data_IF_588420750014
#
_entry.id   IF_588420750014
#
_cell.length_a   1.000
_cell.length_b   1.000
_cell.length_c   1.000
_cell.angle_alpha   90.00
_cell.angle_beta   90.00
_cell.angle_gamma   90.00
#
_symmetry.space_group_name_H-M   'P 1'
#
loop_
_entity.id
_entity.type
_entity.pdbx_description
1 polymer ?
#
# COMPACT_ATOMS: atom_id res chain seq x y z
N UNK A 1 1.88 -25.27 12.80
CA UNK A 1 0.87 -25.01 12.21
C UNK A 1 -0.38 -24.51 12.52
N UNK A 2 -0.91 -25.37 13.63
CA UNK A 2 -2.26 -25.12 14.23
C UNK A 2 -2.30 -24.20 15.32
N UNK A 3 -1.11 -23.69 15.73
CA UNK A 3 -0.86 -22.56 17.02
C UNK A 3 -0.58 -21.39 16.04
N UNK A 4 -0.53 -21.23 14.40
CA UNK A 4 0.08 -20.03 14.06
C UNK A 4 -1.40 -19.54 13.05
N UNK A 5 -2.14 -20.95 13.13
CA UNK A 5 -3.62 -20.86 12.30
C UNK A 5 -4.00 -20.29 13.58
N UNK A 6 -4.15 -20.67 14.43
CA UNK A 6 -5.07 -19.85 15.91
C UNK A 6 -4.84 -18.45 16.07
N UNK A 7 -3.20 -18.51 15.98
CA UNK A 7 -3.07 -17.18 16.05
C UNK A 7 -3.90 -15.91 15.18
N UNK A 8 -3.93 -16.43 14.11
CA UNK A 8 -3.95 -15.35 12.79
C UNK A 8 -5.69 -15.06 12.79
N UNK A 9 -6.53 -16.26 13.42
CA UNK A 9 -8.03 -16.44 13.65
C UNK A 9 -8.33 -15.39 14.76
N UNK A 10 -7.38 -15.55 15.76
CA UNK A 10 -8.00 -14.50 16.95
C UNK A 10 -7.03 -13.02 17.26
N UNK A 11 -6.53 -12.75 15.98
CA UNK A 11 -5.78 -11.81 15.76
C UNK A 11 -4.72 -11.31 16.62
N UNK A 12 -4.52 -12.56 17.13
CA UNK A 12 -2.78 -12.43 18.24
C UNK A 12 -1.88 -12.72 17.59
N UNK A 13 -1.50 -13.12 15.77
CA UNK A 13 -0.67 -13.38 14.74
C UNK A 13 0.40 -11.74 15.00
N UNK A 14 0.01 -10.77 15.14
CA UNK A 14 1.14 -9.29 14.88
C UNK A 14 1.94 -9.10 16.58
N UNK A 15 1.18 -9.28 17.50
CA UNK A 15 1.51 -9.50 18.83
C UNK A 15 2.58 -10.43 19.54
N UNK A 16 2.38 -11.48 18.76
CA UNK A 16 3.73 -12.71 18.74
C UNK A 16 4.47 -12.43 17.76
N UNK A 17 4.60 -11.89 16.42
CA UNK A 17 5.63 -11.62 15.73
C UNK A 17 5.97 -10.70 16.41
N UNK A 18 5.85 -9.53 16.57
CA UNK A 18 6.43 -8.37 17.14
C UNK A 18 7.06 -8.74 18.48
N UNK A 19 6.73 -9.85 19.64
CA UNK A 19 7.43 -10.36 20.26
C UNK A 19 8.95 -11.14 20.26
N UNK A 20 8.49 -11.94 18.76
CA UNK A 20 9.53 -12.88 18.61
C UNK A 20 10.67 -12.28 17.59
N UNK A 21 10.14 -10.88 17.20
CA UNK A 21 11.39 -10.05 16.71
C UNK A 21 11.88 -9.15 17.59
N UNK A 22 11.29 -8.84 18.62
CA UNK A 22 11.77 -8.08 19.43
C UNK A 22 13.42 -8.74 20.78
N UNK A 23 12.45 -9.99 20.80
CA UNK A 23 13.45 -11.07 21.44
C UNK A 23 14.63 -11.89 20.59
N UNK A 24 14.85 -11.52 19.78
CA UNK A 24 15.91 -11.49 18.67
C UNK A 24 15.83 -13.40 18.28
N UNK A 25 14.65 -14.05 18.60
CA UNK A 25 14.55 -15.72 18.02
C UNK A 25 15.46 -15.92 16.62
N UNK A 26 16.11 -16.70 16.84
CA UNK A 26 16.54 -17.62 15.51
C UNK A 26 15.96 -17.91 14.41
N UNK A 27 15.63 -18.13 13.83
CA UNK A 27 15.19 -18.78 12.57
C UNK A 27 14.81 -20.41 13.11
N UNK A 28 13.83 -21.01 13.22
CA UNK A 28 13.76 -22.74 13.58
C UNK A 28 14.50 -23.40 12.85
N UNK A 29 14.68 -24.43 12.80
CA UNK A 29 14.99 -25.53 11.63
C UNK A 29 13.73 -25.82 11.05
N UNK A 30 14.01 -25.89 9.55
CA UNK A 30 13.16 -26.27 8.39
C UNK A 30 12.26 -25.17 8.17
N UNK A 31 11.60 -24.13 9.06
CA UNK A 31 10.86 -22.66 8.41
C UNK A 31 11.53 -21.96 7.22
N UNK A 32 11.16 -21.51 6.21
CA UNK A 32 12.02 -20.82 5.15
C UNK A 32 11.84 -19.18 5.41
N UNK A 33 11.23 -18.76 6.58
CA UNK A 33 11.44 -17.65 6.39
C UNK A 33 12.02 -16.91 8.29
N UNK A 34 13.06 -16.52 7.97
CA UNK A 34 13.16 -15.22 9.28
C UNK A 34 12.37 -14.68 10.27
N UNK A 35 12.27 -14.57 11.62
CA UNK A 35 10.90 -14.17 12.04
C UNK A 35 10.41 -12.50 11.93
N UNK A 36 11.49 -11.75 11.17
CA UNK A 36 11.31 -10.58 10.54
C UNK A 36 10.31 -10.53 9.44
N UNK A 37 10.88 -11.46 8.15
CA UNK A 37 10.39 -11.55 7.22
C UNK A 37 8.86 -12.49 7.31
N UNK A 38 8.59 -13.43 8.55
CA UNK A 38 7.36 -13.94 8.85
C UNK A 38 6.22 -12.68 9.21
N UNK A 39 6.72 -11.54 9.98
CA UNK A 39 5.79 -10.38 10.74
C UNK A 39 5.87 -9.52 9.16
N UNK A 40 6.89 -9.52 8.21
CA UNK A 40 6.76 -8.25 7.20
C UNK A 40 5.39 -9.22 5.99
N UNK A 41 5.68 -10.21 6.14
CA UNK A 41 4.40 -11.32 5.58
C UNK A 41 3.19 -11.12 5.59
N UNK A 42 3.09 -11.40 7.32
CA UNK A 42 1.60 -10.87 7.99
C UNK A 42 1.36 -9.99 7.71
N UNK A 43 2.30 -8.69 7.77
CA UNK A 43 1.73 -7.19 7.67
C UNK A 43 1.13 -7.29 6.15
N UNK A 44 2.17 -7.43 5.43
CA UNK A 44 1.99 -7.37 3.76
C UNK A 44 0.59 -7.92 3.54
N UNK A 45 0.01 -9.31 4.16
CA UNK A 45 -1.65 -9.67 3.70
C UNK A 45 -2.33 -8.51 4.61
N UNK A 46 -2.60 -8.49 5.92
CA UNK A 46 -2.84 -7.45 6.13
C UNK A 46 -3.54 -5.96 5.70
N UNK A 47 -2.23 -5.68 4.98
CA UNK A 47 -2.76 -4.37 3.86
C UNK A 47 -3.23 -4.26 3.36
N UNK A 48 -3.14 -5.40 1.99
CA UNK A 48 -3.73 -6.08 0.74
C UNK A 48 -5.31 -6.78 1.00
N UNK A 49 -5.53 -7.27 1.79
CA UNK A 49 -6.90 -7.92 1.88
C UNK A 49 -7.26 -7.33 3.19
N UNK A 50 -7.02 -6.50 3.99
CA UNK A 50 -7.84 -6.41 4.72
C UNK A 50 -8.28 -4.42 4.90
N UNK A 51 -6.76 -3.62 4.78
CA UNK A 51 -7.17 -2.09 5.15
C UNK A 51 -7.13 -1.57 4.14
N UNK A 52 -6.68 -1.70 2.49
CA UNK A 52 -6.89 -0.97 1.71
C UNK A 52 -7.95 -1.16 1.14
N UNK A 53 -9.07 -2.34 0.91
CA UNK A 53 -10.18 -2.90 0.52
C UNK A 53 -11.11 -2.57 1.55
N UNK A 54 -10.88 -2.16 3.16
CA UNK A 54 -11.88 -1.44 3.56
C UNK A 54 -12.07 -0.42 4.08
N UNK A 55 -10.57 0.40 3.32
CA UNK A 55 -10.33 1.96 3.32
C UNK A 55 -11.24 2.80 1.98
N UNK A 56 -10.83 1.93 1.18
CA UNK A 56 -11.86 1.94 0.05
C UNK A 56 -13.15 2.23 -0.07
N UNK A 57 -13.92 0.94 0.67
CA UNK A 57 -15.01 0.86 1.18
C UNK A 57 -15.62 1.91 2.18
N UNK A 58 -15.10 2.39 2.88
CA UNK A 58 -15.44 3.77 4.31
C UNK A 58 -15.69 4.58 3.26
N UNK A 59 -14.51 4.92 2.43
CA UNK A 59 -14.76 6.39 1.24
C UNK A 59 -15.97 5.85 0.74
N UNK A 60 -16.02 4.88 0.01
CA UNK A 60 -17.09 4.88 -0.86
C UNK A 60 -18.72 4.65 -0.61
N UNK A 61 -18.69 4.75 1.04
CA UNK A 61 -19.92 5.18 1.72
C UNK A 61 -19.75 6.39 2.29
N UNK A 62 -19.39 6.76 2.26
CA UNK A 62 -19.38 8.39 2.23
C UNK A 62 -19.58 9.67 1.40
N UNK A 63 -18.68 8.85 0.59
CA UNK A 63 -19.35 9.44 -1.27
C UNK A 63 -20.40 9.40 -0.74
N UNK A 64 -21.40 8.38 -0.86
CA UNK A 64 -22.87 8.23 -1.14
C UNK A 64 -24.21 8.76 -0.26
N UNK A 65 -23.28 8.60 0.96
CA UNK A 65 -23.99 9.27 2.01
C UNK A 65 -24.64 10.70 2.04
N UNK A 66 -26.14 10.75 1.73
CA UNK A 66 -26.45 12.20 1.61
C UNK A 66 -25.76 13.19 3.13
N UNK A 67 -25.84 12.82 4.33
CA UNK A 67 -25.35 13.50 5.41
C UNK A 67 -23.90 13.32 6.02
N UNK A 68 -23.08 14.18 5.53
CA UNK A 68 -21.64 13.59 5.65
C UNK A 68 -21.40 14.05 7.49
N UNK A 69 -21.22 13.07 8.01
CA UNK A 69 -20.57 13.52 9.73
C UNK A 69 -18.89 13.74 9.72
N UNK A 70 -19.20 14.51 10.04
CA UNK A 70 -17.23 14.43 11.27
C UNK A 70 -16.50 13.01 11.35
N UNK A 71 -17.32 12.69 12.30
CA UNK A 71 -17.22 11.50 12.82
C UNK A 71 -16.44 10.01 11.88
N UNK A 72 -17.52 10.41 10.27
CA UNK A 72 -16.93 9.53 9.60
C UNK A 72 -15.89 9.82 9.13
N UNK A 73 -15.37 11.23 8.83
CA UNK A 73 -14.48 11.70 8.09
C UNK A 73 -12.69 11.12 9.21
N UNK A 74 -13.27 11.89 10.30
CA UNK A 74 -12.40 11.15 11.65
C UNK A 74 -12.16 9.64 11.48
N UNK A 75 -12.87 8.53 11.18
CA UNK A 75 -12.61 7.14 11.01
C UNK A 75 -12.00 6.89 9.92
N UNK A 76 -12.12 7.50 8.75
CA UNK A 76 -11.32 7.36 7.36
C UNK A 76 -9.67 7.55 7.73
N UNK A 77 -9.74 8.94 8.29
CA UNK A 77 -8.15 9.05 8.29
C UNK A 77 -7.76 8.51 9.42
N UNK A 78 -8.02 7.39 10.34
CA UNK A 78 -7.60 6.63 11.24
C UNK A 78 -6.95 5.68 10.57
N UNK A 79 -8.20 5.29 9.98
CA UNK A 79 -8.06 4.12 8.73
C UNK A 79 -7.16 3.85 8.15
N UNK A 80 -6.65 4.96 7.23
CA UNK A 80 -5.68 5.32 6.00
C UNK A 80 -3.83 5.82 7.02
N UNK A 81 -4.17 6.37 8.23
CA UNK A 81 -3.25 6.45 9.15
C UNK A 81 -2.62 5.15 10.08
N UNK A 82 -3.34 4.24 10.09
CA UNK A 82 -3.02 2.29 10.42
C UNK A 82 -2.43 2.11 9.28
N UNK A 83 -3.08 2.07 8.26
CA UNK A 83 -2.76 1.37 6.84
C UNK A 83 -0.94 2.17 6.71
N UNK A 84 -1.21 3.20 6.53
CA UNK A 84 0.29 3.99 6.47
C UNK A 84 1.20 3.49 7.59
N UNK A 85 0.38 3.20 8.68
CA UNK A 85 1.92 3.06 10.38
C UNK A 85 2.40 1.58 9.51
N UNK A 86 1.12 0.62 9.69
CA UNK A 86 2.46 -0.86 9.02
C UNK A 86 2.84 -0.68 7.86
N UNK A 87 2.63 0.41 6.65
CA UNK A 87 3.45 0.34 5.57
C UNK A 87 4.82 0.71 5.73
N UNK A 88 4.82 1.58 6.81
CA UNK A 88 6.02 2.44 7.18
C UNK A 88 6.77 1.98 8.18
N UNK A 89 5.87 0.80 9.13
CA UNK A 89 7.52 0.28 9.79
C UNK A 89 7.81 -0.90 9.16
N UNK A 90 6.81 -1.44 8.24
CA UNK A 90 7.91 -2.13 7.52
C UNK A 90 9.26 -2.31 6.65
N UNK A 91 9.15 -0.64 6.36
CA UNK A 91 9.70 -0.06 5.32
C UNK A 91 11.06 0.52 6.39
N UNK A 92 10.57 0.90 7.40
CA UNK A 92 11.42 0.85 8.54
C UNK A 92 12.47 -0.14 9.08
N UNK A 93 11.69 -1.25 9.74
CA UNK A 93 12.50 -2.78 10.17
C UNK A 93 13.31 -2.91 9.35
N UNK A 94 12.75 -3.11 7.77
CA UNK A 94 13.78 -3.40 7.14
C UNK A 94 14.88 -3.20 6.90
N UNK A 95 14.80 -1.27 6.15
CA UNK A 95 15.84 -0.82 6.43
C UNK A 95 16.88 -0.58 7.52
N UNK A 96 16.36 -0.48 8.58
CA UNK A 96 17.29 -0.25 9.61
C UNK A 96 17.89 -1.68 10.49
N UNK A 97 17.55 -3.07 9.61
CA UNK A 97 17.74 -3.95 10.17
C UNK A 97 19.61 -3.85 9.91
N UNK A 98 20.52 -4.60 10.98
CA UNK A 98 21.44 -4.55 10.68
C UNK A 98 22.28 -6.26 9.43
N UNK A 99 21.02 -7.26 9.53
CA UNK A 99 21.14 -8.29 8.39
C UNK A 99 21.17 -7.45 6.99
N UNK A 100 20.01 -7.05 6.98
CA UNK A 100 19.78 -6.57 5.40
C UNK A 100 20.78 -5.29 4.69
N UNK A 101 21.22 -4.30 5.75
CA UNK A 101 22.23 -3.98 5.75
C UNK A 101 23.18 -3.95 5.06
N UNK A 102 24.41 -5.73 5.67
CA UNK A 102 25.13 -5.93 5.47
C UNK A 102 24.73 -6.92 4.13
N UNK A 103 23.46 -7.45 4.19
CA UNK A 103 23.30 -8.51 3.27
C UNK A 103 23.35 -7.28 1.59
N UNK A 104 22.72 -6.22 1.61
CA UNK A 104 22.41 -5.02 0.78
C UNK A 104 22.69 -3.66 0.82
N UNK A 105 24.07 -3.60 1.32
CA UNK A 105 24.58 -2.01 1.19
C UNK A 105 24.51 -0.92 1.03
N UNK A 106 23.89 -1.20 -0.81
CA UNK A 106 23.38 0.13 -1.55
C UNK A 106 22.10 0.90 -1.06
N UNK A 107 21.45 -0.65 -1.00
CA UNK A 107 20.17 -0.42 -1.27
C UNK A 107 19.24 0.02 0.03
N UNK A 108 19.57 -0.36 1.36
CA UNK A 108 19.30 -0.40 2.54
C UNK A 108 19.79 0.47 3.60
N UNK A 109 19.39 1.33 4.37
CA UNK A 109 20.12 2.42 5.28
C UNK A 109 20.22 3.80 4.24
N UNK A 110 18.50 3.64 4.10
CA UNK A 110 18.03 4.95 4.12
C UNK A 110 18.08 6.09 5.33
N UNK A 111 17.64 5.14 6.49
CA UNK A 111 17.55 5.71 7.29
C UNK A 111 18.68 5.99 8.26
N UNK A 112 18.90 7.38 8.55
CA UNK A 112 19.74 7.68 9.06
C UNK A 112 20.08 7.09 10.58
N UNK A 113 21.20 6.72 11.27
CA UNK A 113 21.27 6.79 12.25
C UNK A 113 21.07 7.44 13.70
N UNK A 114 20.97 8.63 13.10
CA UNK A 114 20.84 10.05 13.68
C UNK A 114 19.61 10.23 13.30
N UNK A 115 18.23 10.73 14.58
CA UNK A 115 17.29 11.50 13.94
C UNK A 115 16.04 10.30 13.10
N UNK A 116 15.99 9.24 13.28
CA UNK A 116 14.79 7.97 13.61
C UNK A 116 14.07 8.05 13.70
N UNK A 117 13.35 9.09 14.14
CA UNK A 117 12.28 9.32 14.97
C UNK A 117 11.46 10.34 13.79
N UNK A 118 12.43 11.33 13.26
CA UNK A 118 12.01 12.07 12.11
C UNK A 118 11.89 11.31 10.99
N UNK A 119 12.79 10.53 10.51
CA UNK A 119 12.97 9.83 9.25
C UNK A 119 11.65 9.08 8.98
N UNK A 120 11.13 8.58 10.12
CA UNK A 120 9.79 7.61 10.27
C UNK A 120 8.51 8.25 10.01
N UNK A 121 8.62 9.46 10.56
CA UNK A 121 7.49 10.54 10.70
C UNK A 121 7.68 10.90 8.84
N UNK A 122 8.74 11.25 8.45
CA UNK A 122 8.51 11.45 6.91
C UNK A 122 7.80 9.96 6.08
N UNK A 123 8.47 8.91 6.28
CA UNK A 123 7.35 8.20 5.60
C UNK A 123 6.56 8.20 6.02
N UNK A 124 5.99 8.29 7.07
CA UNK A 124 4.65 7.47 7.73
C UNK A 124 3.73 9.11 6.82
N UNK A 125 4.23 9.75 6.96
CA UNK A 125 3.48 11.35 6.14
C UNK A 125 3.18 11.32 4.87
N UNK A 126 4.30 10.73 4.22
CA UNK A 126 4.25 10.81 2.78
C UNK A 126 3.20 9.24 2.17
N UNK A 127 3.32 8.09 2.90
CA UNK A 127 2.53 7.04 2.80
C UNK A 127 0.69 7.01 3.26
N UNK A 128 0.92 8.25 4.39
CA UNK A 128 -0.58 8.45 4.74
C UNK A 128 -1.05 8.93 3.76
N UNK A 129 -0.64 10.14 2.91
CA UNK A 129 -0.67 11.04 1.69
C UNK A 129 -1.12 10.22 0.62
N UNK A 130 0.17 9.35 0.29
CA UNK A 130 -0.31 8.45 -1.03
C UNK A 130 -1.23 7.46 -0.26
N UNK A 131 -2.07 7.11 0.37
CA UNK A 131 -2.67 5.64 1.06
C UNK A 131 -4.47 7.10 0.84
N UNK A 132 -4.62 8.10 0.95
CA UNK A 132 -5.54 8.94 1.32
C UNK A 132 -5.81 9.57 -0.40
N UNK A 133 -4.75 9.82 -1.30
CA UNK A 133 -4.76 10.26 -2.41
C UNK A 133 -5.53 9.05 -2.99
N UNK A 134 -4.56 7.82 -3.24
CA UNK A 134 -5.18 6.47 -4.01
C UNK A 134 -6.58 6.03 -3.74
N UNK A 135 -6.81 5.72 -2.42
CA UNK A 135 -7.91 5.26 -1.78
C UNK A 135 -9.21 6.65 -2.57
N UNK A 136 -8.72 7.47 -2.23
CA UNK A 136 -10.18 8.38 -2.79
C UNK A 136 -10.15 8.27 -4.08
N UNK A 137 -9.15 8.23 -4.82
CA UNK A 137 -9.37 8.48 -6.53
C UNK A 137 -10.08 6.93 -6.87
N UNK A 138 -9.56 5.63 -6.24
CA UNK A 138 -10.79 4.55 -6.31
C UNK A 138 -11.97 4.57 -5.85
N UNK A 139 -12.32 5.47 -4.65
CA UNK A 139 -13.65 5.28 -4.60
C UNK A 139 -14.41 6.15 -5.16
N UNK A 140 -13.88 7.51 -6.00
CA UNK A 140 -14.40 8.04 -7.21
C UNK A 140 -14.52 7.49 -8.24
N UNK A 141 -13.72 6.59 -8.68
CA UNK A 141 -13.85 5.75 -9.85
C UNK A 141 -15.29 5.00 -9.23
N UNK A 142 -15.13 4.24 -8.43
CA UNK A 142 -16.00 3.46 -7.99
C UNK A 142 -17.47 3.86 -8.13
N UNK A 143 -17.68 4.79 -7.38
CA UNK A 143 -18.80 5.13 -7.27
C UNK A 143 -19.26 6.09 -8.52
N UNK A 144 -18.63 6.55 -9.85
CA UNK A 144 -19.00 6.80 -11.02
C UNK A 144 -18.89 5.95 -12.11
N UNK A 145 -18.17 4.94 -12.59
CA UNK A 145 -18.53 3.64 -13.15
C UNK A 145 -17.26 2.53 -12.50
N UNK A 146 -17.86 1.25 -12.23
CA UNK A 146 -17.37 0.15 -11.55
C UNK A 146 -16.45 -0.38 -12.48
N UNK A 147 -16.85 -0.12 -14.16
CA UNK A 147 -16.14 -0.97 -15.05
C UNK A 147 -15.42 0.14 -15.61
N UNK A 148 -14.63 1.23 -15.76
CA UNK A 148 -14.14 2.52 -15.43
C UNK A 148 -12.67 2.20 -14.43
N UNK A 149 -13.46 1.56 -12.92
CA UNK A 149 -12.56 1.35 -12.27
C UNK A 149 -11.36 0.13 -12.58
N UNK A 150 -12.43 -1.05 -13.00
CA UNK A 150 -11.96 -2.62 -13.64
C UNK A 150 -11.00 -1.94 -14.53
N UNK A 151 -10.95 -1.39 -15.87
CA UNK A 151 -10.21 -1.29 -17.12
C UNK A 151 -9.01 -0.39 -16.50
N UNK A 152 -8.88 0.54 -15.29
CA UNK A 152 -7.94 1.20 -15.19
C UNK A 152 -7.06 0.36 -13.93
N UNK A 153 -7.57 -0.37 -12.91
CA UNK A 153 -6.73 -1.05 -12.32
C UNK A 153 -5.75 -2.11 -13.02
N UNK A 154 -7.04 -3.05 -14.48
CA UNK A 154 -5.97 -4.35 -15.17
C UNK A 154 -5.50 -3.40 -15.77
N UNK A 155 -5.56 -2.43 -16.81
CA UNK A 155 -5.09 -1.68 -17.42
C UNK A 155 -3.07 -1.65 -16.53
N UNK A 156 -3.33 -1.05 -15.18
CA UNK A 156 -2.02 -0.35 -14.83
C UNK A 156 -1.14 -1.57 -14.53
N UNK A 157 -2.21 -2.71 -13.79
CA UNK A 157 -1.31 -3.85 -13.09
C UNK A 157 -0.72 -4.59 -14.85
N UNK A 158 -1.83 -4.75 -15.84
CA UNK A 158 -0.93 -5.18 -16.94
C UNK A 158 -0.02 -4.54 -17.67
N UNK A 159 0.39 -3.24 -17.42
CA UNK A 159 1.26 -2.64 -17.66
C UNK A 159 2.59 -2.86 -17.31
N UNK A 160 2.05 -2.98 -15.36
CA UNK A 160 3.53 -3.47 -14.32
C UNK A 160 4.22 -4.90 -14.84
N UNK A 161 3.38 -5.55 -15.20
CA UNK A 161 3.60 -7.12 -15.63
C UNK A 161 4.27 -7.10 -16.87
N UNK A 162 3.63 -6.35 -18.15
CA UNK A 162 4.27 -6.45 -19.10
C UNK A 162 5.89 -5.98 -18.86
N UNK A 163 5.91 -5.01 -18.37
CA UNK A 163 7.30 -4.18 -17.87
C UNK A 163 8.41 -4.88 -17.73
N UNK A 164 7.62 -6.08 -16.50
CA UNK A 164 8.78 -6.78 -15.90
C UNK A 164 9.03 -8.07 -16.80
N UNK A 165 8.20 -8.35 -17.95
CA UNK A 165 8.31 -9.42 -18.70
C UNK A 165 9.53 -9.47 -19.87
N UNK A 166 9.26 -7.46 -19.88
CA UNK A 166 10.42 -6.99 -21.04
C UNK A 166 11.86 -7.25 -20.15
N UNK A 167 11.88 -6.67 -18.94
CA UNK A 167 13.02 -7.00 -18.27
C UNK A 167 13.75 -8.61 -18.06
N UNK A 168 12.85 -9.70 -18.56
CA UNK A 168 13.20 -10.90 -18.08
C UNK A 168 13.25 -11.05 -16.26
N UNK A 169 12.17 -10.57 -15.40
CA UNK A 169 12.53 -10.19 -13.94
C UNK A 169 11.25 -11.87 -13.75
N UNK A 170 11.99 -12.89 -13.43
CA UNK A 170 10.95 -13.88 -13.31
C UNK A 170 11.00 -14.45 -11.91
N UNK A 171 11.78 -13.64 -11.02
CA UNK A 171 12.59 -14.21 -9.89
C UNK A 171 11.80 -14.47 -8.85
N UNK A 172 11.17 -15.39 -8.22
CA UNK A 172 10.76 -14.74 -6.79
C UNK A 172 11.85 -15.46 -5.87
N UNK A 173 11.36 -14.23 -4.64
CA UNK A 173 12.38 -14.00 -3.64
C UNK A 173 12.58 -15.30 -2.36
N UNK A 174 11.24 -15.92 -2.41
CA UNK A 174 11.01 -17.38 -1.67
C UNK A 174 11.42 -18.31 -2.86
N UNK A 175 13.01 -19.38 -1.93
CA UNK A 175 13.53 -20.65 -2.39
C UNK A 175 12.28 -21.08 -2.58
N UNK A 176 12.04 -21.83 -3.80
CA UNK A 176 10.71 -22.66 -4.25
C UNK A 176 10.95 -23.49 -5.68
N UNK A 177 10.42 -24.39 -5.70
CA UNK A 177 10.48 -25.27 -7.08
C UNK A 177 10.45 -24.54 -8.50
N UNK A 178 10.66 -24.60 -9.08
CA UNK A 178 10.46 -23.99 -10.26
C UNK A 178 9.37 -23.70 -10.74
N UNK A 179 8.57 -24.65 -10.93
CA UNK A 179 7.12 -24.74 -11.05
C UNK A 179 6.52 -23.59 -10.13
N UNK A 180 6.57 -23.68 -8.76
CA UNK A 180 5.95 -23.05 -7.91
C UNK A 180 6.27 -21.56 -8.22
N UNK A 181 7.60 -21.57 -8.33
CA UNK A 181 7.95 -19.97 -8.37
C UNK A 181 7.52 -19.08 -9.86
N UNK A 182 7.12 -19.92 -10.81
CA UNK A 182 6.85 -19.40 -11.56
C UNK A 182 5.08 -19.11 -11.51
N UNK A 183 4.44 -20.27 -10.85
CA UNK A 183 3.08 -19.71 -10.57
C UNK A 183 2.72 -18.57 -9.55
N UNK A 184 3.70 -18.48 -8.47
CA UNK A 184 3.15 -17.69 -7.76
C UNK A 184 3.88 -16.23 -7.87
N UNK A 185 4.72 -16.17 -8.70
CA UNK A 185 5.28 -14.66 -9.49
C UNK A 185 4.27 -13.84 -10.00
N UNK A 186 3.09 -14.26 -10.92
CA UNK A 186 2.19 -12.59 -10.90
C UNK A 186 0.98 -12.61 -9.79
N UNK A 187 1.12 -13.67 -9.09
CA UNK A 187 0.42 -13.29 -7.75
C UNK A 187 1.20 -12.14 -7.05
N UNK A 188 2.72 -12.47 -6.56
CA UNK A 188 3.42 -11.48 -5.26
C UNK A 188 3.33 -10.34 -6.57
N UNK A 189 3.65 -9.99 -7.54
CA UNK A 189 3.78 -9.33 -8.26
C UNK A 189 2.47 -7.89 -8.55
N UNK A 190 1.23 -8.70 -8.08
CA UNK A 190 0.22 -7.82 -8.30
C UNK A 190 0.13 -7.32 -6.87
N UNK A 191 0.37 -8.01 -5.66
CA UNK A 191 0.38 -7.91 -4.21
C UNK A 191 1.34 -6.94 -4.04
N UNK A 192 2.43 -6.92 -4.40
CA UNK A 192 3.39 -5.52 -4.31
C UNK A 192 2.96 -4.63 -5.21
N UNK A 193 2.33 -4.40 -6.42
CA UNK A 193 1.73 -3.61 -7.25
C UNK A 193 0.49 -2.56 -6.03
N UNK A 194 -0.12 -3.43 -5.49
CA UNK A 194 -1.29 -2.61 -4.63
C UNK A 194 -0.57 -2.18 -3.79
N UNK A 195 0.38 -2.54 -2.63
CA UNK A 195 0.97 -2.03 -1.74
C UNK A 195 1.73 -0.73 -2.70
N UNK A 196 2.37 -0.52 -3.51
CA UNK A 196 2.87 0.31 -4.08
C UNK A 196 2.07 1.47 -4.76
N UNK A 197 0.59 1.13 -5.20
CA UNK A 197 -0.56 2.11 -5.62
C UNK A 197 -0.93 2.87 -4.46
N UNK A 198 -0.73 2.26 -3.21
CA UNK A 198 -2.08 2.59 -1.93
C UNK A 198 -0.58 3.09 -1.04
N UNK A 199 0.35 2.55 -0.61
CA UNK A 199 1.17 2.75 0.23
C UNK A 199 2.36 4.06 -0.03
N UNK A 200 2.98 3.54 -1.43
CA UNK A 200 4.28 4.50 -1.75
C UNK A 200 5.44 4.25 -1.35
N UNK A 201 4.95 3.39 -0.68
CA UNK A 201 6.48 2.93 0.01
C UNK A 201 7.67 3.12 -0.40
N UNK A 202 8.93 3.33 0.29
CA UNK A 202 10.29 4.11 -0.47
C UNK A 202 10.59 2.41 -0.56
N UNK A 203 10.40 1.33 0.16
CA UNK A 203 10.48 -0.53 -0.20
C UNK A 203 10.65 -0.71 -1.56
N UNK A 204 9.53 -0.25 -1.61
CA UNK A 204 9.20 -0.84 -3.64
C UNK A 204 10.19 -0.62 -4.47
N UNK A 205 10.93 0.42 -4.31
CA UNK A 205 11.90 1.12 -5.19
C UNK A 205 13.28 0.21 -5.25
N UNK A 206 13.12 -0.44 -4.36
CA UNK A 206 14.16 -2.09 -4.85
C UNK A 206 14.13 -2.85 -5.78
N UNK A 207 14.88 -3.47 -6.24
CA UNK A 207 14.96 -3.88 -7.65
C UNK A 207 14.14 -4.87 -7.39
N UNK A 208 14.17 -6.15 -6.23
CA UNK A 208 13.66 -7.46 -6.27
C UNK A 208 12.17 -6.91 -6.22
N UNK A 209 11.26 -5.66 -5.98
CA UNK A 209 10.17 -5.54 -6.04
C UNK A 209 9.77 -4.76 -7.47
N UNK A 210 9.84 -3.15 -7.43
CA UNK A 210 9.50 -2.81 -8.56
C UNK A 210 10.95 -2.38 -9.37
N UNK A 211 12.30 -1.73 -8.90
CA UNK A 211 12.92 -1.29 -8.89
C UNK A 211 12.31 0.49 -9.44
N UNK A 212 13.64 0.87 -9.32
CA UNK A 212 13.30 2.58 -8.97
C UNK A 212 12.69 3.12 -10.38
N UNK A 213 12.88 3.56 -11.53
CA UNK A 213 12.27 3.80 -12.82
C UNK A 213 10.83 3.82 -12.94
N UNK A 214 10.51 2.20 -12.45
CA UNK A 214 9.32 2.29 -12.05
C UNK A 214 8.39 2.35 -10.97
N UNK A 215 8.80 2.32 -10.21
CA UNK A 215 8.56 2.90 -8.59
C UNK A 215 8.18 4.79 -9.25
N UNK A 216 8.97 5.51 -9.66
CA UNK A 216 8.32 6.89 -9.96
C UNK A 216 7.54 7.21 -10.88
N UNK A 217 7.62 6.09 -11.97
CA UNK A 217 6.37 6.51 -13.05
C UNK A 217 5.09 6.12 -12.46
N UNK A 218 5.15 5.00 -11.22
CA UNK A 218 3.80 4.71 -10.44
C UNK A 218 3.10 5.53 -9.76
N UNK A 219 4.31 6.47 -9.42
CA UNK A 219 3.92 7.19 -7.99
C UNK A 219 3.33 8.71 -9.17
N UNK A 220 3.99 8.83 -9.83
CA UNK A 220 3.26 10.10 -11.13
C UNK A 220 1.85 9.63 -11.37
N UNK A 221 2.10 8.57 -11.99
CA UNK A 221 0.50 7.55 -12.56
C UNK A 221 -0.69 7.70 -11.33
N UNK A 222 -0.05 7.51 -10.13
CA UNK A 222 -0.88 7.32 -9.09
C UNK A 222 -1.76 8.85 -8.76
N UNK A 223 -0.70 9.45 -8.67
CA UNK A 223 -1.00 11.14 -8.38
C UNK A 223 -2.26 11.88 -9.30
N UNK A 224 -1.42 11.61 -10.77
CA UNK A 224 -2.25 12.21 -11.85
C UNK A 224 -4.05 11.39 -11.72
N UNK A 225 -3.73 9.97 -10.93
CA UNK A 225 -4.88 9.59 -11.37
C UNK A 225 -5.87 10.00 -10.51
N UNK A 226 -5.83 11.07 -9.08
CA UNK A 226 -6.95 11.70 -8.13
C UNK A 226 -7.18 12.25 -9.17
N UNK A 227 -6.65 13.48 -9.85
CA UNK A 227 -7.17 14.70 -10.82
C UNK A 227 -8.19 14.21 -12.21
N UNK A 228 -7.64 12.84 -12.18
CA UNK A 228 -8.39 12.13 -13.52
C UNK A 228 -9.86 11.93 -12.81
N UNK A 229 -9.76 10.89 -11.70
CA UNK A 229 -11.07 10.52 -10.59
C UNK A 229 -11.78 11.28 -11.07
N UNK A 230 -11.53 12.73 -10.26
CA UNK A 230 -12.73 14.21 -9.72
C UNK A 230 -12.58 14.61 -10.99
N UNK A 231 -12.68 15.00 -11.89
CA UNK A 231 -12.72 15.09 -13.13
C UNK A 231 -13.82 14.26 -13.95
N UNK A 232 -13.56 12.99 -13.84
CA UNK A 232 -14.58 11.83 -14.43
C UNK A 232 -15.80 11.78 -13.18
N UNK A 233 -15.73 12.06 -11.59
CA UNK A 233 -17.05 11.84 -11.12
C UNK A 233 -18.02 13.06 -11.41
N UNK A 234 -16.72 14.57 -11.26
CA UNK A 234 -17.77 15.58 -11.68
C UNK A 234 -18.60 15.51 -13.23
N UNK A 235 -18.51 14.87 -14.39
CA UNK A 235 -18.72 14.89 -15.33
C UNK A 235 -19.59 13.98 -15.60
N UNK A 236 -19.60 12.69 -15.06
CA UNK A 236 -20.15 11.26 -15.31
C UNK A 236 -20.91 10.84 -13.97
N UNK A 237 -20.89 11.16 -12.79
CA UNK A 237 -21.58 10.15 -12.16
C UNK A 237 -23.16 10.42 -12.23
N UNK A 238 -24.17 9.67 -11.90
CA UNK A 238 -25.06 9.70 -12.66
C UNK A 238 -25.30 9.48 -10.44
N UNK A 239 -25.93 10.43 -10.10
CA UNK A 239 -26.80 10.66 -8.87
C UNK A 239 -27.69 9.70 -8.35
N UNK A 240 -27.73 8.90 -7.53
CA UNK A 240 -29.45 7.58 -7.22
C UNK A 240 -30.14 8.87 -6.36
N UNK A 241 -31.66 8.63 -6.29
CA UNK A 241 -32.43 9.16 -5.62
C UNK A 241 -31.78 8.68 -3.80
N UNK A 242 -31.68 9.80 -3.46
CA UNK A 242 -31.13 10.23 -1.87
C UNK A 242 -29.89 10.22 -1.60
N UNK A 243 -29.03 10.23 -2.68
CA UNK A 243 -27.56 10.89 -2.73
C UNK A 243 -27.36 11.97 -2.91
N UNK A 244 -26.33 12.75 -2.41
CA UNK A 244 -25.99 13.94 -2.79
C UNK A 244 -24.39 14.33 -3.00
N UNK A 245 -24.45 14.53 -4.31
CA UNK A 245 -23.36 14.90 -5.50
C UNK A 245 -22.18 15.70 -4.33
N UNK A 246 -20.78 15.61 -4.42
CA UNK A 246 -20.11 16.67 -4.05
C UNK A 246 -20.01 17.53 -4.58
N UNK A 247 -19.85 18.79 -4.31
CA UNK A 247 -19.37 20.08 -4.94
C UNK A 247 -18.28 19.82 -5.59
N UNK A 248 -17.74 20.43 -6.91
CA UNK A 248 -16.80 19.93 -7.44
C UNK A 248 -15.42 21.10 -6.84
N UNK A 249 -15.95 21.93 -6.42
CA UNK A 249 -14.98 22.54 -6.01
C UNK A 249 -14.14 22.19 -4.25
N UNK A 250 -15.38 21.71 -3.78
CA UNK A 250 -14.46 20.71 -2.77
C UNK A 250 -14.04 19.69 -2.74
N UNK A 251 -14.05 19.08 -4.30
CA UNK A 251 -13.46 17.83 -4.93
C UNK A 251 -11.93 18.44 -4.85
N UNK A 252 -12.18 19.17 -5.87
CA UNK A 252 -10.47 20.12 -6.44
C UNK A 252 -9.81 20.40 -5.90
N UNK A 253 -10.64 21.27 -4.62
CA UNK A 253 -9.81 21.73 -3.38
C UNK A 253 -9.09 20.85 -2.92
N UNK A 254 -9.91 19.71 -2.35
CA UNK A 254 -9.28 18.37 -1.27
C UNK A 254 -8.27 17.82 -2.08
N UNK A 255 -8.33 17.54 -3.27
CA UNK A 255 -6.90 17.13 -4.40
C UNK A 255 -6.09 17.38 -4.54
N UNK A 256 -6.09 19.06 -4.53
CA UNK A 256 -5.10 19.86 -4.47
C UNK A 256 -4.35 20.18 -3.50
N UNK A 257 -4.79 19.99 -2.04
CA UNK A 257 -4.55 19.87 -1.21
C UNK A 257 -3.86 18.85 -0.84
N UNK A 258 -4.16 17.75 -1.39
CA UNK A 258 -3.50 16.13 -1.42
C UNK A 258 -2.43 16.49 -1.76
N UNK A 259 -2.49 16.49 -2.83
CA UNK A 259 -0.91 16.78 -3.64
C UNK A 259 -0.18 17.76 -3.36
N UNK A 260 -0.21 18.89 -3.38
CA UNK A 260 1.00 19.61 -2.75
C UNK A 260 1.45 19.66 -1.07
N UNK A 261 0.52 18.90 -0.30
CA UNK A 261 0.68 18.25 0.99
C UNK A 261 2.21 17.01 0.30
N UNK A 262 1.59 16.33 -0.50
CA UNK A 262 2.12 15.05 -1.21
C UNK A 262 3.61 15.55 -1.36
N UNK A 263 3.49 16.44 -2.52
CA UNK A 263 5.03 16.50 -3.39
C UNK A 263 5.87 17.51 -2.34
N UNK A 264 5.02 18.17 -1.00
CA UNK A 264 6.20 19.04 -0.02
C UNK A 264 7.01 17.72 0.82
N UNK A 265 6.47 16.67 0.94
CA UNK A 265 6.91 16.12 1.83
C UNK A 265 7.83 14.78 1.29
N UNK A 266 7.60 14.50 -0.29
CA UNK A 266 8.29 13.86 -1.06
C UNK A 266 9.53 14.09 -1.33
#
# INVERSE_FOLDING_TARGET
MAFEFLSVVTFTKPGFDAYRVANGMEQPSGVPLDPLKDMVSTKICEIVFEAIPGLVLQLVAFIKVKDKTALAMVSIFISAASTAFTGSTIFFDLDTDPKVKRQNPTSSGIIPNSGRGGAFLSVLLICGLQVLAKAFATALLFVTDKSWLFYYICGDHALHIVYRIIRNDFIFFIPAPKMISYLLWPIFRVVFKVINDFTGTPLMRLRLFMGGCYYLFNLITSQVSVFVAVYLYNNYVDVAEGERKISADTLWAGSIALAVSWLINF
#
